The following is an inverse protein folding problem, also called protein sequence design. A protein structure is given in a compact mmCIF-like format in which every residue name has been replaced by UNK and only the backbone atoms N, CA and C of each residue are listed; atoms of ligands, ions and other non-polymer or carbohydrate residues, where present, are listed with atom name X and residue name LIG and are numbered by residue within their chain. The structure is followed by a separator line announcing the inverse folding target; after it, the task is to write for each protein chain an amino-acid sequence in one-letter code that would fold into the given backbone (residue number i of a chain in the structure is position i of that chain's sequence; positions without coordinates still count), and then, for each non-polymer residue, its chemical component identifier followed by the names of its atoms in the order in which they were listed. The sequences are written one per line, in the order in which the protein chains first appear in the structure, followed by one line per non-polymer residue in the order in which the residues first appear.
data_IF_348526455162
#
_entry.id   IF_348526455162
#
_cell.length_a   1.000
_cell.length_b   1.000
_cell.length_c   1.000
_cell.angle_alpha   90.00
_cell.angle_beta   90.00
_cell.angle_gamma   90.00
#
_symmetry.space_group_name_H-M   'P 1'
#
loop_
_entity.id
_entity.type
_entity.pdbx_description
1 polymer ?
#
# COMPACT_ATOMS: atom_id res chain seq x y z
N UNK A 1 -12.08 -7.19 -2.68
CA UNK A 1 -13.16 -6.72 -3.83
C UNK A 1 -14.20 -7.01 -3.80
N UNK A 2 -14.63 -8.33 -4.84
CA UNK A 2 -15.82 -9.10 -4.89
C UNK A 2 -16.61 -9.15 -3.91
N UNK A 3 -16.46 -9.85 -2.90
CA UNK A 3 -16.80 -10.40 -1.66
C UNK A 3 -17.27 -9.06 -0.55
N UNK A 4 -16.39 -8.10 -0.73
CA UNK A 4 -16.35 -6.83 0.02
C UNK A 4 -16.57 -5.49 -0.25
N UNK A 5 -17.04 -5.30 -1.23
CA UNK A 5 -17.49 -3.89 -2.35
C UNK A 5 -18.36 -4.03 -3.08
N UNK A 6 -19.11 -2.80 -3.94
CA UNK A 6 -20.33 -3.04 -4.88
C UNK A 6 -20.14 -4.20 -5.87
N UNK A 7 -21.36 -4.41 -6.80
CA UNK A 7 -20.68 -5.12 -7.65
C UNK A 7 -20.44 -4.22 -8.97
N UNK A 8 -19.65 -4.78 -9.83
CA UNK A 8 -18.63 -4.10 -10.23
C UNK A 8 -17.63 -3.27 -10.24
N UNK A 9 -17.08 -3.43 -8.67
CA UNK A 9 -16.38 -2.40 -8.28
C UNK A 9 -14.76 -2.82 -8.74
N UNK A 10 -14.49 -4.03 -8.73
CA UNK A 10 -13.30 -4.96 -9.15
C UNK A 10 -12.98 -4.86 -10.41
N UNK A 11 -14.20 -4.51 -11.46
CA UNK A 11 -14.06 -4.78 -12.61
C UNK A 11 -13.51 -3.20 -13.36
N UNK A 12 -14.25 -2.22 -12.53
CA UNK A 12 -14.26 -0.53 -12.70
C UNK A 12 -12.83 0.01 -12.00
N UNK A 13 -12.55 -0.23 -10.78
CA UNK A 13 -11.61 0.47 -9.74
C UNK A 13 -10.39 0.02 -9.59
N UNK A 14 -10.11 -0.93 -9.82
CA UNK A 14 -8.48 -1.84 -9.64
C UNK A 14 -7.95 -1.98 -11.21
N UNK A 15 -6.41 -2.53 -10.81
CA UNK A 15 -5.84 -2.58 -11.75
C UNK A 15 -6.38 -3.38 -13.30
N UNK A 16 -6.32 -2.48 -14.27
CA UNK A 16 -6.39 -3.08 -15.73
C UNK A 16 -5.24 -3.48 -16.42
N UNK A 17 -4.08 -3.51 -16.14
CA UNK A 17 -2.91 -4.41 -16.68
C UNK A 17 -1.93 -4.90 -15.61
N UNK A 18 -1.73 -6.19 -15.71
CA UNK A 18 -0.71 -7.04 -14.73
C UNK A 18 -0.27 -7.79 -15.97
N UNK A 19 1.20 -7.42 -16.17
CA UNK A 19 2.34 -8.43 -16.89
C UNK A 19 3.30 -9.18 -16.08
N UNK A 20 3.14 -10.50 -16.19
CA UNK A 20 4.18 -11.45 -15.66
C UNK A 20 5.15 -12.15 -16.03
N UNK A 21 5.95 -11.31 -15.24
CA UNK A 21 7.79 -11.93 -16.04
C UNK A 21 8.60 -12.94 -15.31
N UNK A 22 8.89 -14.16 -16.22
CA UNK A 22 9.87 -15.17 -15.42
C UNK A 22 10.89 -14.89 -15.07
N UNK A 23 11.75 -13.78 -15.46
CA UNK A 23 12.98 -13.20 -14.75
C UNK A 23 12.86 -11.97 -14.02
N UNK A 24 13.94 -12.19 -13.48
CA UNK A 24 13.96 -10.41 -12.69
C UNK A 24 14.15 -9.41 -13.38
N UNK A 25 13.58 -8.59 -13.23
CA UNK A 25 13.58 -7.47 -13.31
C UNK A 25 15.19 -6.44 -13.04
N UNK A 26 15.44 -5.53 -14.12
CA UNK A 26 16.63 -4.83 -13.71
C UNK A 26 16.22 -2.99 -14.04
N UNK A 27 16.80 -2.57 -13.33
CA UNK A 27 16.81 -1.03 -12.81
C UNK A 27 18.62 -0.69 -13.03
N UNK A 28 18.48 0.53 -12.85
CA UNK A 28 19.49 1.41 -12.92
C UNK A 28 21.01 0.69 -11.89
N UNK A 29 20.33 0.59 -10.59
CA UNK A 29 20.85 0.13 -9.60
C UNK A 29 20.43 -0.87 -8.80
N UNK A 30 19.25 -1.73 -8.93
CA UNK A 30 19.13 -2.74 -8.11
C UNK A 30 18.19 -4.13 -9.07
N UNK A 31 18.18 -4.82 -8.58
CA UNK A 31 16.99 -5.99 -9.26
C UNK A 31 15.76 -5.71 -9.10
N UNK A 32 14.71 -5.91 -9.83
CA UNK A 32 13.45 -5.48 -9.53
C UNK A 32 12.40 -6.16 -9.08
N UNK A 33 11.63 -6.27 -8.52
CA UNK A 33 10.81 -7.41 -8.14
C UNK A 33 9.09 -7.40 -9.05
N UNK A 34 8.90 -5.80 -8.94
CA UNK A 34 7.86 -5.50 -9.76
C UNK A 34 8.35 -4.02 -10.26
N UNK A 35 7.28 -3.25 -10.93
CA UNK A 35 7.15 -1.56 -11.39
C UNK A 35 5.41 -1.36 -11.88
N UNK A 36 4.97 -0.47 -11.87
CA UNK A 36 4.35 0.40 -12.21
C UNK A 36 4.29 1.41 -12.95
N UNK A 37 4.71 1.55 -14.29
CA UNK A 37 4.72 1.93 -15.08
C UNK A 37 3.14 1.96 -15.93
N UNK A 38 2.56 3.57 -15.92
CA UNK A 38 1.40 4.09 -16.60
C UNK A 38 0.02 3.47 -16.41
N UNK A 39 -0.13 2.90 -15.38
CA UNK A 39 -1.50 2.23 -14.81
C UNK A 39 -1.16 0.64 -15.15
N UNK A 40 0.16 0.40 -15.16
CA UNK A 40 0.33 -0.98 -15.70
C UNK A 40 1.11 -1.86 -14.45
N UNK A 41 1.05 -2.93 -13.94
CA UNK A 41 1.42 -3.77 -13.08
C UNK A 41 2.50 -4.66 -13.81
N UNK A 42 3.52 -4.59 -13.70
CA UNK A 42 4.65 -5.33 -13.78
C UNK A 42 5.22 -6.01 -12.65
N UNK A 43 5.32 -7.52 -13.12
CA UNK A 43 5.84 -8.65 -11.81
C UNK A 43 6.81 -9.07 -12.19
N UNK A 44 8.05 -9.15 -11.47
CA UNK A 44 9.16 -10.04 -12.19
C UNK A 44 9.70 -10.96 -11.26
N UNK A 45 10.50 -11.93 -11.33
CA UNK A 45 11.28 -13.33 -11.27
C UNK A 45 9.89 -14.18 -10.82
N UNK A 46 8.63 -14.42 -11.27
CA UNK A 46 7.65 -15.07 -11.25
C UNK A 46 8.19 -16.78 -10.86
N UNK A 47 9.09 -16.61 -11.43
CA UNK A 47 9.38 -18.32 -11.35
C UNK A 47 10.21 -18.86 -10.37
N UNK A 48 10.65 -17.84 -9.69
CA UNK A 48 11.25 -17.99 -8.20
C UNK A 48 10.38 -17.30 -7.26
N UNK A 49 9.19 -17.24 -7.30
CA UNK A 49 7.78 -17.15 -6.70
C UNK A 49 7.96 -18.11 -5.30
N UNK A 50 8.63 -18.63 -4.62
CA UNK A 50 8.07 -18.70 -3.29
C UNK A 50 6.42 -18.51 -2.95
N UNK A 51 5.55 -19.35 -3.26
CA UNK A 51 4.45 -19.01 -2.77
C UNK A 51 4.01 -19.74 -0.58
N UNK A 52 4.97 -20.49 -0.80
CA UNK A 52 5.54 -20.96 0.80
C UNK A 52 5.78 -19.72 1.38
N UNK A 53 6.27 -19.02 1.20
CA UNK A 53 6.95 -18.06 1.81
C UNK A 53 5.94 -16.26 1.74
N UNK A 54 4.90 -16.70 2.10
CA UNK A 54 3.58 -15.57 2.67
C UNK A 54 4.60 -14.05 3.22
N UNK A 55 5.54 -13.83 3.59
CA UNK A 55 6.07 -12.61 3.68
C UNK A 55 6.64 -11.75 2.36
N UNK A 56 7.56 -12.37 1.35
CA UNK A 56 7.58 -11.95 0.36
C UNK A 56 6.54 -11.72 -0.69
N UNK A 57 5.45 -12.87 -0.40
CA UNK A 57 4.13 -12.44 -2.07
C UNK A 57 3.58 -11.64 -1.49
N UNK A 58 3.14 -11.47 0.20
CA UNK A 58 2.54 -10.29 0.70
C UNK A 58 3.02 -8.63 0.54
N UNK A 59 4.65 -8.91 0.70
CA UNK A 59 5.50 -7.65 0.71
C UNK A 59 5.82 -6.95 -0.67
N UNK A 60 5.87 -7.59 -1.49
CA UNK A 60 6.18 -7.16 -3.10
C UNK A 60 5.75 -7.17 -4.10
N UNK A 61 4.69 -8.40 -4.40
CA UNK A 61 3.47 -8.41 -5.01
C UNK A 61 2.07 -7.98 -4.44
N UNK A 62 1.92 -8.32 -3.45
CA UNK A 62 0.09 -8.28 -3.26
C UNK A 62 -0.01 -6.46 -3.15
N UNK A 63 1.42 -6.21 -2.01
CA UNK A 63 1.40 -4.69 -1.64
C UNK A 63 1.22 -3.83 -3.44
N UNK A 64 1.99 -4.39 -3.94
CA UNK A 64 2.03 -3.13 -5.35
C UNK A 64 1.14 -3.07 -5.85
N UNK A 65 -0.02 -4.45 -5.48
CA UNK A 65 -1.55 -4.63 -6.48
C UNK A 65 -2.38 -3.72 -5.59
N UNK A 66 -2.33 -3.20 -4.22
CA UNK A 66 -3.08 -2.74 -3.39
C UNK A 66 -2.60 -1.06 -3.75
N UNK A 67 -1.58 -0.69 -4.06
CA UNK A 67 -1.44 0.78 -4.19
C UNK A 67 -1.30 1.30 -5.25
N UNK A 68 -1.39 0.48 -6.62
CA UNK A 68 -1.73 1.01 -7.58
C UNK A 68 -3.12 0.95 -8.05
N UNK A 69 -3.75 -0.10 -7.01
CA UNK A 69 -5.42 0.12 -7.13
C UNK A 69 -5.66 1.64 -6.66
N UNK A 70 -5.13 2.25 -5.84
CA UNK A 70 -5.75 3.29 -5.05
C UNK A 70 -4.78 4.44 -5.76
N UNK A 71 -3.87 4.46 -6.80
CA UNK A 71 -3.89 5.39 -7.53
C UNK A 71 -4.96 5.83 -8.62
N UNK A 72 -5.54 4.17 -9.02
CA UNK A 72 -6.61 4.13 -9.59
C UNK A 72 -8.04 5.40 -9.49
N UNK A 73 -8.03 4.91 -7.86
CA UNK A 73 -9.25 5.43 -7.40
C UNK A 73 -8.69 6.93 -7.64
N UNK A 74 -7.89 7.47 -6.88
CA UNK A 74 -7.91 9.05 -6.66
C UNK A 74 -7.59 9.58 -8.05
N UNK A 75 -6.56 8.81 -8.87
CA UNK A 75 -6.92 9.51 -10.34
C UNK A 75 -8.48 9.47 -11.03
N UNK A 76 -9.56 9.00 -10.49
CA UNK A 76 -10.73 8.93 -11.00
C UNK A 76 -11.60 9.70 -9.90
N UNK A 77 -11.20 9.99 -8.85
CA UNK A 77 -12.25 10.88 -8.12
C UNK A 77 -11.16 11.42 -7.05
N UNK A 78 -11.06 13.03 -6.99
CA UNK A 78 -9.52 13.08 -6.17
C UNK A 78 -10.10 12.92 -4.33
N UNK A 79 -9.43 12.38 -3.58
CA UNK A 79 -9.94 12.44 -2.32
C UNK A 79 -9.35 13.36 -1.66
N UNK A 80 -10.24 13.66 -0.17
CA UNK A 80 -10.19 15.48 0.35
C UNK A 80 -9.11 15.99 0.44
N UNK A 81 -8.65 16.78 0.38
CA UNK A 81 -7.40 18.03 0.32
C UNK A 81 -7.24 18.10 2.09
N UNK A 82 -8.04 17.56 2.66
CA UNK A 82 -7.82 17.51 4.27
C UNK A 82 -6.60 16.28 4.30
N UNK A 83 -6.78 15.41 3.31
CA UNK A 83 -6.14 14.58 3.81
C UNK A 83 -4.35 15.10 3.62
N UNK A 84 -3.67 15.68 3.03
CA UNK A 84 -2.65 16.29 2.50
C UNK A 84 -1.80 17.13 3.62
N UNK A 85 -2.98 18.08 4.26
CA UNK A 85 -3.20 19.06 5.07
C UNK A 85 -2.01 18.88 6.79
N UNK A 86 -2.03 17.21 6.74
CA UNK A 86 -1.87 16.64 7.94
C UNK A 86 0.09 16.11 7.82
N UNK A 87 0.53 16.49 6.36
CA UNK A 87 1.96 16.14 6.21
C UNK A 87 2.32 16.69 5.32
N UNK A 88 1.90 17.91 4.73
CA UNK A 88 2.18 18.93 3.91
C UNK A 88 3.80 19.53 3.98
N UNK A 89 4.40 19.61 4.85
CA UNK A 89 5.74 20.14 5.38
C UNK A 89 6.60 18.79 5.95
N UNK A 90 6.39 18.00 5.32
CA UNK A 90 7.32 16.58 5.90
C UNK A 90 7.48 15.97 4.19
N UNK A 91 6.73 16.29 3.15
CA UNK A 91 6.84 15.13 1.86
C UNK A 91 8.29 15.57 1.80
N UNK A 92 9.12 14.56 1.25
CA UNK A 92 10.17 14.76 0.85
C UNK A 92 11.05 14.56 -0.60
N UNK A 93 9.93 14.30 -1.64
CA UNK A 93 9.84 13.83 -2.93
C UNK A 93 10.89 13.13 -3.13
N UNK A 94 11.36 12.96 -4.01
CA UNK A 94 12.78 11.89 -4.89
C UNK A 94 13.75 11.51 -3.61
N UNK A 95 13.68 12.59 -2.23
CA UNK A 95 15.21 11.99 -1.34
C UNK A 95 14.24 11.12 -0.31
N UNK A 96 12.72 10.84 -0.69
CA UNK A 96 12.08 9.90 0.60
C UNK A 96 12.66 8.80 0.99
N UNK A 97 13.77 8.00 0.11
CA UNK A 97 14.75 6.89 0.37
C UNK A 97 15.34 6.86 1.30
N UNK A 98 16.24 8.36 1.34
CA UNK A 98 17.28 8.30 1.87
C UNK A 98 17.36 9.57 3.55
N UNK A 99 16.32 10.39 3.26
CA UNK A 99 16.24 11.49 3.84
C UNK A 99 15.95 10.95 5.43
N UNK A 100 15.36 10.43 5.90
CA UNK A 100 15.15 9.60 6.73
C UNK A 100 16.05 8.85 7.51
N UNK A 101 17.11 8.34 7.14
CA UNK A 101 18.37 7.25 7.34
C UNK A 101 19.24 8.31 7.71
N UNK A 102 19.49 9.52 6.68
CA UNK A 102 20.20 10.12 6.68
C UNK A 102 19.97 11.18 7.59
N UNK A 103 18.85 11.72 8.04
CA UNK A 103 18.72 12.63 9.16
C UNK A 103 18.68 11.89 10.59
N UNK A 104 18.56 10.52 10.70
CA UNK A 104 18.35 10.09 11.87
C UNK A 104 16.89 10.06 12.57
N UNK A 105 15.85 11.06 11.52
CA UNK A 105 14.39 10.85 11.88
C UNK A 105 14.01 9.88 11.37
N UNK A 106 12.33 9.88 11.91
CA UNK A 106 11.41 8.55 10.98
C UNK A 106 10.28 8.94 10.79
N UNK A 107 9.90 8.34 9.39
CA UNK A 107 8.87 8.52 8.48
C UNK A 107 7.40 8.05 9.12
N UNK A 108 7.45 7.32 9.96
CA UNK A 108 6.39 6.91 10.76
C UNK A 108 6.07 8.27 11.66
N UNK A 109 7.15 8.51 12.76
CA UNK A 109 6.59 9.77 13.47
C UNK A 109 6.43 10.98 12.93
N UNK A 110 6.50 11.61 11.47
CA UNK A 110 6.07 12.35 10.55
C UNK A 110 4.70 11.78 10.07
N UNK A 111 4.45 11.18 10.16
CA UNK A 111 2.69 10.85 9.83
C UNK A 111 2.58 9.42 8.68
N UNK A 112 3.63 9.08 8.01
CA UNK A 112 4.09 8.34 7.29
C UNK A 112 4.11 6.32 7.72
N UNK A 113 3.54 6.18 6.55
CA UNK A 113 3.57 4.30 7.09
C UNK A 113 4.36 3.62 6.51
N UNK A 114 5.52 4.23 5.40
CA UNK A 114 6.72 3.59 4.91
C UNK A 114 7.46 4.96 4.72
N UNK A 115 8.70 5.04 4.28
CA UNK A 115 9.39 6.50 3.87
C UNK A 115 9.22 6.93 2.29
N UNK A 116 8.74 5.62 1.53
CA UNK A 116 8.15 5.82 0.09
C UNK A 116 6.83 7.26 -0.06
N UNK A 117 6.01 6.90 1.42
CA UNK A 117 5.22 7.50 1.42
C UNK A 117 5.34 8.97 1.46
N UNK A 118 6.33 9.00 2.04
CA UNK A 118 6.52 10.63 2.58
C UNK A 118 7.12 11.31 0.87
N UNK A 119 6.67 10.49 -0.24
CA UNK A 119 7.04 11.07 -1.84
C UNK A 119 5.94 12.34 -2.18
N UNK A 120 5.08 12.05 -1.76
CA UNK A 120 3.98 13.07 -2.31
C UNK A 120 2.64 12.53 -1.95
N UNK A 121 1.82 13.33 -1.68
CA UNK A 121 0.67 13.33 -0.80
C UNK A 121 0.10 11.61 -1.93
N UNK A 122 0.03 11.42 -3.22
CA UNK A 122 -1.01 10.49 -3.83
C UNK A 122 0.11 9.13 -3.55
N UNK A 123 1.45 9.17 -3.27
CA UNK A 123 1.89 8.24 -2.90
C UNK A 123 1.68 7.46 -1.37
N UNK A 124 1.30 8.77 -0.74
CA UNK A 124 1.21 8.69 0.55
C UNK A 124 -0.14 8.02 0.87
N UNK A 125 -0.99 8.15 0.14
CA UNK A 125 -2.18 7.56 0.37
C UNK A 125 -2.27 6.47 -0.29
N UNK A 126 -1.44 6.32 -1.83
CA UNK A 126 -1.37 4.69 -2.05
C UNK A 126 -1.15 3.84 -0.98
N UNK A 127 0.26 4.22 -0.44
CA UNK A 127 1.20 3.59 0.36
C UNK A 127 -0.13 3.17 1.70
N UNK A 128 -0.95 4.06 2.40
CA UNK A 128 -1.53 3.92 3.40
C UNK A 128 -2.78 2.64 3.30
N UNK A 129 -3.02 2.91 1.79
CA UNK A 129 -4.34 2.39 1.78
C UNK A 129 -3.76 0.46 2.07
N UNK A 130 -2.38 0.31 1.03
CA UNK A 130 -2.10 -0.92 0.88
C UNK A 130 -1.39 -1.28 2.19
N UNK A 131 -0.72 -0.76 3.38
CA UNK A 131 -0.60 -1.34 4.36
C UNK A 131 -2.09 -1.51 5.42
N UNK A 132 -2.39 -0.43 5.09
CA UNK A 132 -3.88 -0.54 5.82
C UNK A 132 -4.27 -1.82 5.26
N UNK A 133 -4.41 -2.29 4.45
CA UNK A 133 -5.09 -3.29 4.06
C UNK A 133 -4.30 -5.18 4.28
N UNK A 134 -3.07 -4.71 4.23
CA UNK A 134 -1.95 -5.92 4.60
C UNK A 134 -1.57 -6.14 5.64
N UNK A 135 -1.06 -5.12 6.69
CA UNK A 135 -0.70 -5.43 7.75
C UNK A 135 -1.75 -5.97 8.89
N UNK A 136 -1.35 -7.23 9.13
CA UNK A 136 -1.93 -8.02 10.42
C UNK A 136 -2.51 -6.71 11.74
N UNK A 137 -3.13 -7.21 12.30
CA UNK A 137 -3.47 -6.29 13.52
C UNK A 137 -2.34 -6.06 14.09
N UNK A 138 -1.65 -7.34 14.85
CA UNK A 138 -0.40 -6.83 15.80
C UNK A 138 0.78 -5.98 15.17
N UNK A 139 0.60 -5.72 13.42
CA UNK A 139 1.73 -5.25 12.66
C UNK A 139 1.15 -4.03 12.75
N UNK A 140 0.20 -3.93 12.22
CA UNK A 140 -0.46 -2.56 12.31
C UNK A 140 -0.19 -1.70 13.73
N UNK A 141 -0.70 -2.51 15.02
CA UNK A 141 -0.66 -2.12 16.28
C UNK A 141 1.26 -1.32 17.02
N UNK A 142 2.12 -2.57 16.19
CA UNK A 142 3.69 -1.91 16.38
C UNK A 142 3.62 -1.05 15.41
N UNK A 143 3.62 -0.76 14.62
CA UNK A 143 3.55 0.48 13.64
C UNK A 143 2.84 1.61 14.19
N UNK A 144 1.78 1.45 14.65
CA UNK A 144 1.37 2.86 15.31
C UNK A 144 1.65 3.46 16.75
N UNK A 145 2.82 2.05 17.75
CA UNK A 145 3.11 2.41 18.50
C UNK A 145 4.54 3.04 18.11
N UNK A 146 5.20 1.94 17.20
CA UNK A 146 6.52 3.17 16.33
C UNK A 146 6.35 4.35 16.26
N UNK A 147 4.99 4.85 15.80
CA UNK A 147 4.72 6.22 15.16
C UNK A 147 4.51 7.45 16.34
N UNK A 148 4.46 6.58 17.51
CA UNK A 148 3.37 7.10 19.15
C UNK A 148 4.42 8.73 19.70
N UNK A 149 5.17 9.34 18.51
CA UNK A 149 5.73 10.22 18.71
C UNK A 149 5.81 11.58 18.12
N UNK A 150 6.55 12.74 17.88
CA UNK A 150 6.81 14.11 17.06
C UNK A 150 7.54 13.80 16.23
N UNK A 151 7.83 14.07 14.98
CA UNK A 151 9.09 13.82 14.32
C UNK A 151 9.78 15.23 14.35
N UNK A 152 9.19 16.43 14.76
CA UNK A 152 9.39 17.96 15.62
C UNK A 152 8.82 18.11 16.71
N UNK A 153 9.80 18.98 17.26
CA UNK A 153 9.71 19.59 18.69
C UNK A 153 8.34 20.29 18.57
N UNK A 154 8.08 21.11 17.71
CA UNK A 154 7.22 22.29 17.28
C UNK A 154 5.51 21.49 16.48
N UNK A 155 5.51 20.48 16.12
CA UNK A 155 4.85 19.49 15.97
C UNK A 155 2.83 19.39 16.65
N UNK A 156 2.17 19.73 15.91
CA UNK A 156 1.14 19.46 17.05
C UNK A 156 0.83 18.00 17.21
N UNK A 157 0.64 17.40 16.26
CA UNK A 157 0.10 15.91 16.17
C UNK A 157 1.20 15.16 16.37
N UNK A 158 1.27 13.96 17.07
CA UNK A 158 2.03 12.66 16.96
C UNK A 158 1.74 12.07 15.40
N UNK A 159 2.74 11.22 14.94
CA UNK A 159 2.54 10.31 13.69
C UNK A 159 1.39 9.31 13.96
N UNK A 160 1.63 8.56 15.04
CA UNK A 160 0.12 7.99 15.03
C UNK A 160 -1.09 8.56 14.73
N UNK A 161 -1.42 9.95 15.55
CA UNK A 161 -2.44 10.41 15.65
C UNK A 161 -2.78 11.23 13.73
N UNK A 162 -1.55 10.99 13.10
CA UNK A 162 -1.99 11.61 11.77
C UNK A 162 -2.27 10.90 10.58
N UNK A 163 -1.44 9.11 11.38
CA UNK A 163 -2.46 8.43 10.11
C UNK A 163 -3.32 8.05 10.59
N UNK A 164 -3.88 7.78 12.05
CA UNK A 164 -5.28 7.13 12.31
C UNK A 164 -6.17 8.42 11.36
N UNK A 165 -6.06 9.73 11.45
CA UNK A 165 -6.70 10.84 11.26
C UNK A 165 -6.78 10.63 9.60
N UNK A 166 -5.72 10.17 8.68
CA UNK A 166 -5.43 9.64 7.29
C UNK A 166 -6.19 8.94 7.00
N UNK A 167 -6.43 7.49 8.01
CA UNK A 167 -7.10 6.36 7.84
C UNK A 167 -8.76 6.38 7.90
N UNK A 168 -8.99 7.29 8.99
CA UNK A 168 -10.72 8.03 8.76
C UNK A 168 -11.36 8.79 7.79
N UNK A 169 -10.14 9.40 7.00
CA UNK A 169 -10.41 10.02 5.89
C UNK A 169 -10.76 9.19 4.99
N UNK A 170 -10.00 8.59 5.08
CA UNK A 170 -9.91 7.05 3.55
C UNK A 170 -10.61 6.34 3.52
N UNK A 171 -11.49 5.87 4.74
CA UNK A 171 -12.50 5.60 4.98
C UNK A 171 -13.95 6.14 4.39
N UNK A 172 -13.89 7.27 5.06
CA UNK A 172 -14.77 8.09 4.29
C UNK A 172 -14.83 8.14 2.60
N UNK A 173 -13.69 8.59 2.25
CA UNK A 173 -13.89 8.75 1.39
C UNK A 173 -14.30 7.67 0.33
N UNK A 174 -14.06 6.25 0.48
CA UNK A 174 -14.01 5.39 0.04
C UNK A 174 -15.75 4.97 0.19
N UNK A 175 -16.19 5.11 1.52
CA UNK A 175 -17.39 4.57 1.52
C UNK A 175 -18.20 5.80 0.65
N UNK A 176 -18.04 6.90 0.79
CA UNK A 176 -19.02 8.36 -0.01
C UNK A 176 -18.49 8.37 -1.78
N UNK A 177 -17.29 8.31 -1.93
CA UNK A 177 -17.16 7.88 -3.31
C UNK A 177 -17.58 6.55 -4.07
N UNK A 178 -17.46 5.60 -3.19
CA UNK A 178 -17.10 4.30 -4.18
C UNK A 178 -18.29 3.29 -3.75
N UNK A 179 -19.10 3.64 -2.46
CA UNK A 179 -19.87 2.86 -1.18
C UNK A 179 -18.86 1.30 -1.34
N UNK A 180 -17.61 1.93 -0.76
CA UNK A 180 -17.37 0.59 -0.45
C UNK A 180 -16.68 0.82 1.05
N UNK A 181 -16.26 -0.37 1.75
CA UNK A 181 -16.07 -0.20 3.30
C UNK A 181 -14.72 -0.98 3.76
N UNK A 182 -13.58 -0.09 3.78
CA UNK A 182 -12.03 -0.26 3.94
C UNK A 182 -11.55 -1.05 4.82
N UNK A 183 -12.77 -1.33 6.18
CA UNK A 183 -12.38 -2.34 7.13
C UNK A 183 -12.90 -3.88 6.93
N UNK A 184 -14.04 -3.74 6.21
CA UNK A 184 -14.62 -5.17 5.40
C UNK A 184 -13.81 -5.65 4.31
N UNK A 185 -13.05 -5.04 3.60
CA UNK A 185 -12.01 -5.12 2.26
C UNK A 185 -10.77 -5.53 3.38
N UNK A 186 -10.38 -4.44 4.18
CA UNK A 186 -9.32 -5.54 5.49
C UNK A 186 -9.18 -6.76 6.13
N UNK A 187 -10.60 -6.94 6.37
CA UNK A 187 -11.07 -8.02 7.33
C UNK A 187 -11.24 -9.51 5.63
N UNK A 188 -11.66 -8.82 4.84
CA UNK A 188 -11.29 -10.33 3.40
C UNK A 188 -10.04 -10.48 3.41
N UNK A 189 -9.03 -9.46 2.92
CA UNK A 189 -7.85 -9.48 3.10
C UNK A 189 -7.09 -10.52 3.80
N UNK A 190 -7.31 -9.91 5.28
CA UNK A 190 -6.69 -11.14 6.12
C UNK A 190 -7.48 -12.33 5.80
N UNK A 191 -8.32 -12.45 5.70
CA UNK A 191 -9.12 -14.03 5.86
C UNK A 191 -8.21 -14.90 4.64
N UNK A 192 -8.35 -13.64 3.55
CA UNK A 192 -7.60 -14.96 2.59
C UNK A 192 -5.99 -14.65 2.48
N UNK A 193 -5.57 -14.22 3.18
CA UNK A 193 -4.36 -14.63 3.02
C UNK A 193 -3.63 -15.28 3.57
N UNK A 194 -4.82 -15.59 4.95
CA UNK A 194 -4.65 -16.95 6.03
C UNK A 194 -4.75 -17.89 4.95
N UNK A 195 -5.26 -18.17 3.94
CA UNK A 195 -5.44 -19.35 3.42
C UNK A 195 -4.46 -19.67 1.85
N UNK A 196 -3.70 -18.45 1.50
CA UNK A 196 -2.66 -18.49 0.58
C UNK A 196 -2.06 -20.00 0.52
N UNK A 197 -1.36 -20.61 1.83
CA UNK A 197 -0.56 -21.21 1.91
C UNK A 197 -0.68 -22.76 1.89
N UNK A 198 -2.28 -23.01 2.07
CA UNK A 198 -3.39 -23.80 1.43
C UNK A 198 -3.53 -24.24 0.68
N UNK A 199 -3.65 -23.46 -0.31
CA UNK A 199 -4.82 -23.25 -1.60
C UNK A 199 -4.20 -23.63 -2.64
N UNK A 200 -4.71 -25.00 -3.18
CA UNK A 200 -4.22 -25.98 -4.14
C UNK A 200 -4.27 -25.09 -5.75
N UNK A 201 -2.82 -25.07 -5.74
CA UNK A 201 -2.68 -24.70 -7.02
C UNK A 201 -1.78 -25.77 -8.14
N UNK A 202 -2.27 -26.85 -7.92
CA UNK A 202 -2.17 -28.19 -8.52
C UNK A 202 -2.74 -28.07 -9.84
N UNK A 203 -4.43 -27.72 -10.20
CA UNK A 203 -4.92 -27.56 -10.64
C UNK A 203 -4.89 -26.24 -11.93
N UNK A 204 -3.92 -25.56 -11.69
CA UNK A 204 -3.43 -24.66 -12.82
C UNK A 204 -2.54 -25.64 -13.63
N UNK A 205 -2.17 -25.08 -14.94
CA UNK A 205 -1.42 -25.74 -15.39
C UNK A 205 -0.02 -25.38 -15.04
N UNK A 206 1.35 -26.39 -15.00
CA UNK A 206 2.46 -26.52 -14.30
C UNK A 206 3.31 -25.80 -15.52
N UNK A 207 3.23 -24.41 -15.87
CA UNK A 207 4.00 -23.55 -16.85
C UNK A 207 3.80 -24.04 -18.37
N UNK A 208 4.44 -23.07 -19.08
CA UNK A 208 4.75 -22.96 -20.51
C UNK A 208 6.03 -22.74 -20.18
#
# INVERSE_FOLDING_TARGET
YRSSTPSGYLEEHTIKYLSLFGSSGYGIDRKMLGAAPQGEIWIYDINNLDIQDNSLLRSNFISVLFHESAHTLHEERAYPPEYDKFSSLEYQKQDAFLYWTRTGQSSLRAGFVSDYASTDPDEDFAELFAYYLLDSDSEWQAKLKDADGRNRSDAQYTGRQIILAKVEIMKKYLRDEYAADLDAMRAEVQRRLALVGSMDFSQYPKGY
#
